data_IF_584223886936
#
_entry.id   IF_584223886936
#
_cell.length_a   1.000
_cell.length_b   1.000
_cell.length_c   1.000
_cell.angle_alpha   90.00
_cell.angle_beta   90.00
_cell.angle_gamma   90.00
#
_symmetry.space_group_name_H-M   'P 1'
#
loop_
_entity.id
_entity.type
_entity.pdbx_description
1 polymer ?
#
# COMPACT_ATOMS: atom_id res chain seq x y z
N UNK A 1 -20.96 4.38 10.43
CA UNK A 1 -19.95 4.75 9.15
C UNK A 1 -18.99 3.36 9.60
N UNK A 2 -17.87 3.69 9.96
CA UNK A 2 -16.72 2.61 9.54
C UNK A 2 -17.47 0.76 8.93
N UNK A 3 -18.44 0.47 9.85
CA UNK A 3 -19.25 -0.77 9.65
C UNK A 3 -19.75 -1.18 8.21
N UNK A 4 -20.79 0.29 8.23
CA UNK A 4 -21.23 0.66 6.50
C UNK A 4 -20.02 0.45 5.17
N UNK A 5 -18.87 1.28 5.85
CA UNK A 5 -17.79 1.66 4.75
C UNK A 5 -17.11 -0.16 4.46
N UNK A 6 -17.14 -0.70 5.53
CA UNK A 6 -16.65 -2.72 4.89
C UNK A 6 -17.78 -3.47 4.35
N UNK A 7 -19.01 -2.91 4.26
CA UNK A 7 -20.11 -4.02 3.67
C UNK A 7 -20.19 -3.29 2.29
N UNK A 8 -19.53 -1.86 1.92
CA UNK A 8 -19.70 -1.19 0.60
C UNK A 8 -17.88 -1.62 -0.01
N UNK A 9 -16.80 -1.88 0.82
CA UNK A 9 -16.11 -2.29 0.50
C UNK A 9 -16.03 -3.94 -0.17
N UNK A 10 -16.91 -4.70 0.24
CA UNK A 10 -17.50 -5.95 -0.22
C UNK A 10 -18.17 -6.00 -0.97
N UNK A 11 -19.61 -5.36 -1.11
CA UNK A 11 -19.90 -5.34 -2.30
C UNK A 11 -20.27 -4.75 -3.61
N UNK A 12 -18.69 -3.33 -3.86
CA UNK A 12 -18.25 -2.82 -4.79
C UNK A 12 -16.84 -2.41 -4.68
N UNK A 13 -16.00 -3.77 -4.35
CA UNK A 13 -14.85 -3.75 -4.46
C UNK A 13 -13.67 -3.03 -4.94
N UNK A 14 -14.15 -3.52 -6.75
CA UNK A 14 -13.50 -2.12 -7.60
C UNK A 14 -13.38 -0.67 -7.71
N UNK A 15 -14.68 -0.16 -7.36
CA UNK A 15 -14.92 1.20 -7.30
C UNK A 15 -14.29 1.85 -6.15
N UNK A 16 -14.87 1.28 -4.43
CA UNK A 16 -13.80 1.51 -3.71
C UNK A 16 -12.84 1.58 -3.33
N UNK A 17 -11.53 0.81 -4.05
CA UNK A 17 -10.34 0.61 -4.13
C UNK A 17 -9.74 1.85 -5.15
N UNK A 18 -10.30 2.00 -6.11
CA UNK A 18 -10.28 2.57 -6.81
C UNK A 18 -10.73 4.32 -6.23
N UNK A 19 -11.54 4.34 -5.62
CA UNK A 19 -11.59 5.85 -5.01
C UNK A 19 -10.34 6.00 -3.78
N UNK A 20 -10.14 4.81 -2.89
CA UNK A 20 -9.12 4.74 -1.88
C UNK A 20 -7.85 5.12 -2.65
N UNK A 21 -7.37 4.67 -3.55
CA UNK A 21 -6.24 5.00 -4.57
C UNK A 21 -6.01 6.59 -5.10
N UNK A 22 -7.32 7.04 -5.74
CA UNK A 22 -7.05 8.27 -5.69
C UNK A 22 -7.05 9.27 -4.16
N UNK A 23 -8.04 9.19 -3.46
CA UNK A 23 -7.77 9.86 -2.32
C UNK A 23 -6.22 9.31 -1.20
N UNK A 24 -5.81 8.64 -1.65
CA UNK A 24 -4.21 8.97 -1.29
C UNK A 24 -3.25 9.20 -2.04
N UNK A 25 -3.38 9.59 -3.20
CA UNK A 25 -2.44 9.98 -4.17
C UNK A 25 -3.51 11.19 -4.90
N UNK A 26 -3.52 11.70 -4.89
CA UNK A 26 -4.93 12.91 -5.25
C UNK A 26 -5.14 13.84 -3.82
N UNK A 27 -5.24 13.20 -2.64
CA UNK A 27 -5.57 14.20 -1.52
C UNK A 27 -5.60 15.62 -1.87
N UNK A 28 -6.76 16.50 -1.80
CA UNK A 28 -6.25 18.22 -1.72
C UNK A 28 -5.26 18.75 -0.35
N UNK A 29 -6.06 17.28 0.67
CA UNK A 29 -5.20 17.68 2.26
C UNK A 29 -4.39 16.81 2.90
N UNK A 30 -3.67 16.90 3.55
CA UNK A 30 -2.71 16.03 4.05
C UNK A 30 -4.12 15.04 5.20
N UNK A 31 -5.14 16.22 5.57
CA UNK A 31 -5.78 15.43 6.63
C UNK A 31 -6.56 14.15 5.73
N UNK A 32 -7.11 14.52 4.64
CA UNK A 32 -7.57 13.70 3.71
C UNK A 32 -7.14 12.29 3.59
N UNK A 33 -5.66 12.71 2.95
CA UNK A 33 -4.33 11.07 2.77
C UNK A 33 -4.49 10.28 3.78
N UNK A 34 -4.16 11.38 5.17
CA UNK A 34 -4.35 10.65 6.61
C UNK A 34 -5.74 9.68 7.05
N UNK A 35 -6.77 10.55 6.96
CA UNK A 35 -7.90 9.79 7.42
C UNK A 35 -7.99 8.36 6.19
N UNK A 36 -7.92 8.50 4.98
CA UNK A 36 -7.66 7.20 4.28
C UNK A 36 -6.89 6.43 4.65
N UNK A 37 -5.91 6.51 4.88
CA UNK A 37 -4.19 5.69 5.09
C UNK A 37 -5.46 4.61 6.84
N UNK A 38 -5.53 5.57 7.57
CA UNK A 38 -6.37 5.10 8.60
C UNK A 38 -7.33 4.41 8.82
N UNK A 39 -8.58 4.70 7.45
CA UNK A 39 -9.48 3.83 6.84
C UNK A 39 -8.70 2.27 6.54
N UNK A 40 -7.90 2.75 5.60
CA UNK A 40 -7.33 1.10 4.74
C UNK A 40 -6.72 0.43 5.97
N UNK A 41 -5.60 0.94 6.89
CA UNK A 41 -5.45 0.30 8.09
C UNK A 41 -6.35 -0.73 9.42
N UNK A 42 -7.30 0.13 9.02
CA UNK A 42 -8.58 -0.75 9.72
C UNK A 42 -9.45 -1.73 9.05
N UNK A 43 -9.29 -1.07 8.00
CA UNK A 43 -10.03 -2.59 7.13
C UNK A 43 -9.01 -3.97 6.91
N UNK A 44 -7.56 -3.57 7.02
CA UNK A 44 -6.49 -4.78 6.47
C UNK A 44 -6.10 -5.37 8.15
N UNK A 45 -6.81 -4.71 9.26
CA UNK A 45 -6.75 -5.22 10.81
C UNK A 45 -7.76 -6.18 10.73
N UNK A 46 -9.40 -5.66 10.13
CA UNK A 46 -10.10 -5.92 10.19
C UNK A 46 -10.76 -7.26 9.33
N UNK A 47 -10.02 -7.47 7.69
CA UNK A 47 -10.85 -7.94 6.86
C UNK A 47 -9.75 -7.84 5.84
N UNK A 48 -8.43 -8.65 5.58
CA UNK A 48 -6.81 -7.93 5.06
C UNK A 48 -7.53 -8.35 3.78
N UNK A 49 -8.38 -9.76 3.32
CA UNK A 49 -8.50 -10.51 2.40
C UNK A 49 -9.28 -9.62 1.01
N UNK A 50 -10.08 -8.68 1.85
CA UNK A 50 -10.97 -7.65 0.89
C UNK A 50 -9.74 -6.23 -0.49
N UNK A 51 -8.71 -6.32 0.92
CA UNK A 51 -7.59 -5.99 -0.40
C UNK A 51 -6.70 -6.44 -0.96
N UNK A 52 -6.53 -7.97 -1.01
CA UNK A 52 -5.82 -8.49 -1.99
C UNK A 52 -5.44 -8.30 -2.74
N UNK A 53 -6.52 -8.54 -3.81
CA UNK A 53 -6.79 -8.30 -5.21
C UNK A 53 -5.78 -6.89 -5.60
N UNK A 54 -5.83 -6.02 -4.78
CA UNK A 54 -5.98 -4.34 -5.11
C UNK A 54 -4.12 -3.72 -4.32
N UNK A 55 -3.73 -5.06 -3.57
CA UNK A 55 -2.53 -4.63 -2.61
C UNK A 55 -1.09 -3.94 -3.75
N UNK A 56 -1.04 -4.11 -5.07
CA UNK A 56 0.16 -3.65 -5.67
C UNK A 56 -0.22 -2.33 -6.29
N UNK A 57 -1.40 -1.53 -6.37
CA UNK A 57 -2.00 -0.41 -6.57
C UNK A 57 -2.26 0.51 -5.55
N UNK A 58 -2.62 -0.37 -4.39
CA UNK A 58 -2.45 0.72 -2.82
C UNK A 58 -1.06 0.74 -2.14
N UNK A 59 -0.43 -0.50 -2.20
CA UNK A 59 0.94 -0.44 -2.17
C UNK A 59 1.59 1.06 -2.58
N UNK A 60 1.84 1.15 -4.03
CA UNK A 60 1.75 2.11 -4.65
C UNK A 60 1.72 3.46 -4.33
N UNK A 61 0.33 3.34 -4.15
CA UNK A 61 -0.33 5.09 -3.91
C UNK A 61 0.16 4.85 -2.23
N UNK A 62 0.54 4.67 -1.24
CA UNK A 62 1.55 4.97 -0.45
C UNK A 62 3.17 4.85 -0.66
N UNK A 63 3.56 4.60 -0.89
CA UNK A 63 5.03 4.53 -1.68
C UNK A 63 5.18 6.27 -2.05
N UNK A 64 4.08 6.24 -3.16
CA UNK A 64 4.28 7.78 -3.98
C UNK A 64 3.44 9.04 -2.94
N UNK A 65 2.65 8.74 -2.22
CA UNK A 65 2.55 10.04 -0.76
C UNK A 65 3.76 10.40 -0.47
N UNK A 66 4.68 9.32 -0.56
CA UNK A 66 5.97 9.59 -0.05
C UNK A 66 6.65 10.40 -0.59
N UNK A 67 6.62 10.90 -1.70
CA UNK A 67 7.26 11.54 -2.88
C UNK A 67 7.93 12.68 -2.28
N UNK A 68 9.13 12.91 -2.46
CA UNK A 68 10.32 13.96 -1.94
C UNK A 68 9.55 15.57 -2.46
N UNK A 69 8.87 15.73 -3.55
CA UNK A 69 8.34 16.82 -4.31
C UNK A 69 6.92 16.86 -3.49
N UNK A 70 6.44 16.24 -2.98
CA UNK A 70 5.57 16.65 -2.58
C UNK A 70 5.24 17.60 -1.24
N UNK A 71 4.33 18.95 -1.22
CA UNK A 71 4.34 19.19 -0.19
C UNK A 71 3.44 18.82 1.17
N UNK A 72 3.21 17.76 0.63
CA UNK A 72 2.64 16.67 1.89
C UNK A 72 3.41 15.99 2.80
N UNK A 73 3.81 15.51 1.64
CA UNK A 73 4.95 14.53 2.09
C UNK A 73 5.58 14.49 3.95
N UNK A 74 5.91 15.71 4.79
CA UNK A 74 6.22 15.21 5.85
C UNK A 74 5.09 15.18 7.08
N UNK A 75 3.86 15.73 6.29
CA UNK A 75 1.65 15.86 7.15
C UNK A 75 1.75 14.36 6.62
N UNK A 76 1.70 13.42 6.05
CA UNK A 76 1.61 12.21 5.48
C UNK A 76 2.65 10.83 6.25
N UNK A 77 3.95 11.34 6.51
CA UNK A 77 4.73 10.34 6.68
C UNK A 77 4.55 9.43 8.00
N UNK A 78 3.99 9.93 8.77
CA UNK A 78 3.87 9.38 10.05
C UNK A 78 2.21 8.07 9.81
N UNK A 79 1.42 8.65 9.31
CA UNK A 79 0.66 7.59 8.43
C UNK A 79 0.35 6.79 7.35
N UNK A 80 1.42 6.77 6.55
CA UNK A 80 2.40 6.33 5.31
C UNK A 80 3.07 5.12 6.31
N UNK A 81 4.53 5.26 7.32
CA UNK A 81 4.74 4.51 8.22
C UNK A 81 3.96 3.08 9.07
N UNK A 82 2.77 3.88 9.35
CA UNK A 82 1.43 2.74 9.89
C UNK A 82 1.09 2.17 8.66
N UNK A 83 0.74 2.43 7.85
CA UNK A 83 0.21 2.25 6.74
C UNK A 83 0.63 0.63 6.12
N UNK A 84 2.45 1.00 5.68
CA UNK A 84 2.96 0.10 5.55
C UNK A 84 3.79 -1.18 6.95
N UNK A 85 3.81 -0.68 7.84
CA UNK A 85 4.05 -1.46 9.07
C UNK A 85 2.55 -2.68 8.81
N UNK A 86 1.22 -1.83 8.51
CA UNK A 86 -0.21 -2.61 8.44
C UNK A 86 0.24 -3.72 7.21
N UNK A 87 0.72 -3.40 6.26
CA UNK A 87 0.71 -3.99 5.11
C UNK A 87 1.79 -5.34 5.17
N UNK A 88 2.67 -5.04 5.50
CA UNK A 88 4.08 -6.14 6.39
C UNK A 88 3.44 -7.01 7.31
N UNK A 89 2.79 -6.90 7.99
CA UNK A 89 2.04 -7.98 9.01
C UNK A 89 0.79 -8.53 8.78
N UNK A 90 0.12 -7.94 7.53
CA UNK A 90 -1.09 -8.81 7.07
C UNK A 90 -0.90 -9.79 5.62
N UNK A 91 -0.07 -9.19 5.00
CA UNK A 91 0.50 -9.57 3.80
C UNK A 91 1.68 -10.51 3.42
N UNK A 92 2.29 -11.69 4.01
CA UNK A 92 3.64 -12.01 3.16
C UNK A 92 3.97 -11.89 2.27
N UNK A 93 3.37 -11.55 1.23
CA UNK A 93 4.08 -11.08 -0.23
C UNK A 93 4.31 -9.54 0.04
N UNK A 94 4.83 -9.00 0.95
CA UNK A 94 5.30 -7.24 1.03
C UNK A 94 6.28 -7.38 2.03
N UNK A 95 7.38 -7.13 1.97
CA UNK A 95 8.63 -7.15 2.50
C UNK A 95 8.84 -5.97 3.00
N UNK A 96 9.68 -5.16 3.94
CA UNK A 96 10.47 -4.64 4.01
C UNK A 96 11.88 -4.30 4.51
N UNK A 97 12.81 -3.49 3.72
CA UNK A 97 14.26 -3.59 4.08
C UNK A 97 14.72 -2.16 4.90
N UNK A 98 14.59 -2.43 6.14
CA UNK A 98 15.07 -1.25 7.05
C UNK A 98 15.91 -0.23 7.02
N UNK A 99 17.41 -1.05 6.45
CA UNK A 99 18.61 0.00 6.50
C UNK A 99 18.58 0.72 4.92
N UNK A 100 18.01 -0.04 3.94
CA UNK A 100 17.89 0.80 2.86
C UNK A 100 16.64 1.79 2.35
N UNK A 101 15.68 1.26 3.53
CA UNK A 101 14.20 1.56 3.14
C UNK A 101 13.65 1.39 2.01
N UNK A 102 13.56 0.07 1.77
CA UNK A 102 13.27 -0.91 0.51
C UNK A 102 11.73 -1.48 0.79
N UNK A 103 10.40 -1.37 -0.17
CA UNK A 103 9.76 -2.08 0.02
C UNK A 103 9.30 -3.12 -1.28
N UNK A 104 9.20 -4.48 -0.67
CA UNK A 104 8.92 -5.64 -1.74
C UNK A 104 7.87 -5.74 -2.03
N UNK A 105 6.67 -6.01 -3.07
CA UNK A 105 5.97 -6.35 -3.09
C UNK A 105 5.23 -7.07 -4.15
N UNK A 106 4.70 -8.84 -4.02
CA UNK A 106 4.80 -9.33 -5.05
C UNK A 106 3.21 -9.29 -5.98
N UNK A 107 3.44 -9.63 -6.98
CA UNK A 107 1.74 -9.62 -7.54
C UNK A 107 1.24 -10.51 -7.89
N UNK A 108 -0.01 -10.72 -8.63
CA UNK A 108 -0.77 -11.47 -8.77
C UNK A 108 -0.78 -12.37 -9.93
N UNK A 109 0.27 -11.56 -11.02
CA UNK A 109 0.94 -11.88 -12.31
C UNK A 109 2.34 -12.53 -11.66
N UNK A 110 2.61 -12.85 -10.26
CA UNK A 110 4.27 -13.08 -10.66
C UNK A 110 5.41 -12.49 -10.97
N UNK A 111 4.66 -11.27 -10.82
CA UNK A 111 5.93 -9.84 -10.46
C UNK A 111 6.26 -9.93 -8.93
N UNK A 112 7.47 -9.48 -8.89
CA UNK A 112 8.13 -8.60 -7.94
C UNK A 112 8.38 -7.50 -7.97
N UNK A 113 7.66 -6.17 -7.49
CA UNK A 113 7.83 -5.10 -7.81
C UNK A 113 8.99 -4.19 -5.91
N UNK A 114 10.09 -3.62 -6.81
CA UNK A 114 10.88 -3.05 -5.78
C UNK A 114 11.11 -1.51 -5.72
N UNK A 115 10.75 -0.77 -4.77
CA UNK A 115 10.35 0.61 -4.49
C UNK A 115 11.80 1.34 -3.42
N UNK A 116 12.11 2.44 -3.66
CA UNK A 116 12.68 3.10 -2.78
C UNK A 116 11.71 4.03 -2.17
N UNK A 117 12.00 3.78 -0.85
CA UNK A 117 10.81 5.04 0.02
C UNK A 117 11.62 6.15 0.14
N UNK A 118 12.68 6.27 0.02
CA UNK A 118 13.30 7.74 0.23
C UNK A 118 13.11 8.84 -0.72
N UNK A 119 12.83 7.76 -2.54
CA UNK A 119 12.61 8.75 -3.43
C UNK A 119 11.24 8.54 -3.83
N UNK A 120 10.50 7.65 -3.55
CA UNK A 120 9.06 7.07 -3.58
C UNK A 120 9.00 7.14 -4.98
N UNK A 121 9.89 6.18 -5.33
CA UNK A 121 10.61 5.47 -6.88
C UNK A 121 10.47 4.19 -6.81
N UNK A 122 9.71 3.48 -8.17
CA UNK A 122 10.02 1.76 -8.57
C UNK A 122 11.34 2.06 -9.07
N UNK A 123 12.06 0.79 -8.21
CA UNK A 123 13.75 0.34 -8.51
C UNK A 123 13.67 -0.73 -9.39
N UNK A 124 12.87 -1.73 -9.01
CA UNK A 124 12.92 -2.55 -9.99
C UNK A 124 11.19 -3.54 -10.33
N UNK A 125 11.49 -4.33 -11.34
CA UNK A 125 10.74 -5.25 -11.29
C UNK A 125 10.54 -6.79 -11.93
N UNK A 126 10.90 -7.67 -10.93
CA UNK A 126 11.58 -8.76 -11.25
C UNK A 126 10.40 -9.62 -11.39
N UNK A 127 11.07 -10.51 -12.49
CA UNK A 127 10.12 -11.18 -13.18
C UNK A 127 10.44 -12.73 -13.06
N UNK A 128 9.86 -13.82 -12.62
CA UNK A 128 10.29 -15.26 -13.02
C UNK A 128 9.07 -16.27 -12.28
N UNK A 129 8.42 -15.81 -11.21
CA UNK A 129 7.08 -16.19 -10.88
C UNK A 129 5.88 -16.31 -12.10
N UNK A 130 5.55 -18.17 -12.53
CA UNK A 130 4.98 -18.04 -13.61
C UNK A 130 3.05 -17.97 -12.81
N UNK A 131 2.86 -18.01 -11.63
CA UNK A 131 1.89 -17.66 -10.43
C UNK A 131 2.10 -16.38 -9.99
N UNK A 132 0.84 -15.89 -9.22
CA UNK A 132 1.03 -14.96 -8.03
C UNK A 132 2.43 -15.63 -7.06
N UNK A 133 2.74 -14.66 -6.75
CA UNK A 133 3.90 -14.35 -5.38
C UNK A 133 2.65 -14.94 -4.05
N UNK A 134 3.40 -15.47 -3.31
CA UNK A 134 2.87 -16.26 -2.12
C UNK A 134 3.52 -15.33 -1.12
N UNK A 135 5.14 -15.24 -0.96
CA UNK A 135 5.92 -14.81 -0.06
C UNK A 135 6.85 -13.78 -0.95
N UNK A 136 7.36 -12.46 0.15
CA UNK A 136 8.87 -12.11 -0.49
C UNK A 136 9.66 -11.96 0.88
N UNK A 137 10.50 -12.31 1.47
CA UNK A 137 11.58 -11.52 2.21
C UNK A 137 13.46 -11.10 1.60
N UNK A 138 13.64 -10.20 2.22
CA UNK A 138 14.76 -9.70 2.82
C UNK A 138 16.01 -10.50 3.28
N UNK A 139 17.25 -10.82 2.73
CA UNK A 139 18.27 -11.27 3.00
C UNK A 139 18.45 -10.57 4.39
N UNK A 140 18.77 -10.89 6.04
CA UNK A 140 19.51 -10.35 6.70
C UNK A 140 20.93 -9.22 6.13
#
# INVERSE_FOLDING_TARGET
ARRTTLHIAEENTPLFMTTLHLDILQAATAAQANATMHLVAYIIRRRPLVLYANLPRLTEAVVKSLDPTSPLRESVLSSATLMISELIGAYPCIAFHNRLQRLAIGTHEGAVVLYDLKTATRLFILEGHQKRVDAVSFSP
#
